data_IF_714176918150
#
_entry.id   IF_714176918150
#
_cell.length_a   1.000
_cell.length_b   1.000
_cell.length_c   1.000
_cell.angle_alpha   90.00
_cell.angle_beta   90.00
_cell.angle_gamma   90.00
#
_symmetry.space_group_name_H-M   'P 1'
#
loop_
_entity.id
_entity.type
_entity.pdbx_description
1 polymer ?
#
# COMPACT_ATOMS: atom_id res chain seq x y z
N UNK A 1 -11.69 -22.07 6.10
CA UNK A 1 -11.97 -20.92 6.28
C UNK A 1 -11.55 -20.30 5.68
N UNK A 2 -11.98 -19.53 4.23
CA UNK A 2 -11.31 -18.82 3.51
C UNK A 2 -10.37 -17.74 4.22
N UNK A 3 -9.11 -17.69 4.21
CA UNK A 3 -8.57 -16.48 5.28
C UNK A 3 -8.65 -14.90 4.26
N UNK A 4 -9.51 -14.14 4.94
CA UNK A 4 -9.54 -12.83 4.45
C UNK A 4 -8.17 -12.30 4.01
N UNK A 5 -8.33 -11.64 3.18
CA UNK A 5 -6.62 -11.42 2.94
C UNK A 5 -6.82 -10.34 3.07
N UNK A 6 -6.48 -9.66 4.35
CA UNK A 6 -6.24 -8.63 5.11
C UNK A 6 -4.90 -7.53 5.16
N UNK A 7 -4.86 -6.30 5.03
CA UNK A 7 -3.71 -6.20 4.84
C UNK A 7 -3.99 -4.77 5.39
N UNK A 8 -2.62 -4.11 6.49
CA UNK A 8 -3.11 -3.17 7.44
C UNK A 8 -1.25 -2.44 6.80
N UNK A 9 -2.00 -0.54 6.86
CA UNK A 9 -1.32 0.33 6.80
C UNK A 9 -1.29 1.23 7.55
N UNK A 10 0.05 1.57 8.34
CA UNK A 10 0.05 3.13 9.18
C UNK A 10 -0.15 4.33 8.28
N UNK A 11 -0.99 5.09 7.93
CA UNK A 11 -1.07 6.20 6.76
C UNK A 11 -0.56 7.54 7.71
N UNK A 12 0.51 7.92 7.12
CA UNK A 12 0.91 9.59 7.90
C UNK A 12 0.87 10.65 6.88
N UNK A 13 0.32 11.72 7.26
CA UNK A 13 0.15 12.81 6.47
C UNK A 13 0.60 14.34 6.84
N UNK A 14 1.16 15.16 5.80
CA UNK A 14 1.98 16.23 6.26
C UNK A 14 1.87 17.01 5.49
N UNK A 15 1.80 18.64 5.22
CA UNK A 15 2.00 19.64 4.31
C UNK A 15 3.70 19.80 4.51
N UNK A 16 4.51 20.18 3.53
CA UNK A 16 5.30 20.29 3.14
C UNK A 16 5.85 21.70 3.72
N UNK A 17 6.87 21.94 4.84
CA UNK A 17 6.84 23.67 5.43
C UNK A 17 7.29 24.25 4.26
N UNK A 18 7.92 24.36 3.09
CA UNK A 18 8.89 24.89 2.07
C UNK A 18 7.65 24.91 0.71
N UNK A 19 6.92 24.08 0.26
CA UNK A 19 6.08 23.65 -1.04
C UNK A 19 4.85 24.14 -0.66
N UNK A 20 4.30 24.11 0.68
CA UNK A 20 2.70 23.68 1.23
C UNK A 20 1.83 22.83 0.39
N UNK A 21 3.13 21.71 0.42
CA UNK A 21 2.19 20.48 -0.74
C UNK A 21 1.84 19.51 0.65
N UNK A 22 0.78 18.96 0.38
CA UNK A 22 0.23 17.60 1.04
C UNK A 22 1.69 16.14 0.41
N UNK A 23 2.19 15.60 1.85
CA UNK A 23 2.80 14.09 1.27
C UNK A 23 2.16 13.26 2.01
N UNK A 24 2.24 12.04 1.69
CA UNK A 24 1.17 11.13 1.95
C UNK A 24 2.55 9.64 2.34
N UNK A 25 2.30 8.84 3.18
CA UNK A 25 3.16 7.66 3.23
C UNK A 25 2.66 6.85 4.13
N UNK A 26 2.74 5.40 3.36
CA UNK A 26 2.10 4.25 3.85
C UNK A 26 3.78 3.52 4.57
N UNK A 27 3.03 2.91 5.59
CA UNK A 27 4.39 2.47 6.41
C UNK A 27 3.10 0.38 6.37
N UNK A 28 4.01 -0.47 5.94
CA UNK A 28 3.49 -2.02 6.56
C UNK A 28 4.07 -1.75 8.11
N UNK A 29 2.98 -2.13 9.04
CA UNK A 29 3.25 -2.76 10.32
C UNK A 29 4.15 -4.02 10.79
N UNK A 30 4.04 -4.99 9.62
CA UNK A 30 4.49 -6.28 9.68
C UNK A 30 6.22 -6.42 9.19
N UNK A 31 6.32 -5.46 8.15
CA UNK A 31 7.49 -5.59 7.73
C UNK A 31 8.26 -4.31 7.60
N UNK A 32 7.92 -3.21 8.29
CA UNK A 32 8.41 -1.48 8.30
C UNK A 32 8.75 -0.94 7.19
N UNK A 33 8.24 -1.45 6.06
CA UNK A 33 8.45 -1.05 4.49
C UNK A 33 7.57 -0.16 4.37
N UNK A 34 8.26 1.07 3.75
CA UNK A 34 7.65 2.44 3.95
C UNK A 34 7.68 3.11 2.67
N UNK A 35 6.46 3.31 2.00
CA UNK A 35 6.48 4.02 0.78
C UNK A 35 5.33 5.27 0.54
N UNK A 36 6.37 6.29 0.00
CA UNK A 36 5.69 7.92 0.18
C UNK A 36 5.56 8.08 -1.56
N UNK A 37 4.33 8.79 -1.35
CA UNK A 37 3.29 9.38 -2.30
C UNK A 37 3.15 10.78 -2.68
N UNK A 38 3.75 11.82 -3.84
CA UNK A 38 3.53 12.61 -3.84
C UNK A 38 2.08 13.80 -3.88
N UNK A 39 1.03 12.90 -4.14
CA UNK A 39 -0.47 13.27 -3.92
C UNK A 39 -1.09 12.29 -3.56
N UNK A 40 -2.12 12.83 -3.54
CA UNK A 40 -3.45 11.56 -2.96
C UNK A 40 -4.13 10.84 -4.46
N UNK A 41 -3.68 10.98 -5.58
CA UNK A 41 -4.19 10.04 -6.33
C UNK A 41 -2.88 8.89 -6.80
N UNK A 42 -1.80 9.23 -6.63
CA UNK A 42 -0.84 8.41 -6.27
C UNK A 42 -1.33 7.23 -5.19
N UNK A 43 -1.37 7.87 -3.42
CA UNK A 43 -1.80 7.42 -2.68
C UNK A 43 -3.52 6.12 -3.63
N UNK A 44 -3.95 6.75 -3.71
CA UNK A 44 -5.46 5.83 -4.01
C UNK A 44 -5.10 4.75 -5.56
N UNK A 45 -4.55 5.01 -6.66
CA UNK A 45 -3.87 4.21 -7.15
C UNK A 45 -3.13 2.94 -6.83
N UNK A 46 -1.89 3.08 -5.77
CA UNK A 46 -1.14 2.36 -5.07
C UNK A 46 -2.07 1.74 -3.95
N UNK A 47 -3.34 1.94 -3.57
CA UNK A 47 -4.09 1.36 -2.77
C UNK A 47 -4.82 0.37 -3.58
N UNK A 48 -4.82 0.96 -4.77
CA UNK A 48 -5.91 -0.24 -5.96
C UNK A 48 -4.98 -1.82 -6.30
N UNK A 49 -3.59 -1.16 -6.30
CA UNK A 49 -2.92 -1.96 -7.04
C UNK A 49 -2.36 -3.21 -5.89
N UNK A 50 -2.29 -2.89 -4.38
CA UNK A 50 -2.60 -3.98 -3.27
C UNK A 50 -3.63 -4.43 -3.30
N UNK A 51 -4.53 -3.73 -3.68
CA UNK A 51 -6.18 -4.71 -3.83
C UNK A 51 -6.15 -5.43 -4.78
N UNK A 52 -5.65 -5.28 -5.83
CA UNK A 52 -5.40 -6.18 -6.70
C UNK A 52 -4.59 -7.51 -7.20
N UNK A 53 -3.58 -7.15 -5.97
CA UNK A 53 -2.16 -7.79 -6.26
C UNK A 53 -2.78 -9.18 -5.16
N UNK A 54 -3.80 -8.87 -4.11
CA UNK A 54 -4.32 -9.71 -3.30
C UNK A 54 -4.76 -10.89 -4.12
N UNK A 55 -5.04 -10.98 -5.79
CA UNK A 55 -5.98 -12.07 -6.26
C UNK A 55 -5.07 -12.68 -7.14
N UNK A 56 -4.10 -12.35 -7.22
CA UNK A 56 -3.11 -13.13 -8.20
C UNK A 56 -1.97 -13.95 -7.75
N UNK A 57 -1.92 -14.37 -6.27
CA UNK A 57 -0.56 -15.22 -5.75
C UNK A 57 -1.70 -16.52 -5.22
N UNK A 58 -2.41 -16.73 -5.53
CA UNK A 58 -3.19 -18.43 -5.89
C UNK A 58 -2.70 -18.99 -7.44
N UNK A 59 -2.09 -18.72 -7.68
CA UNK A 59 -1.86 -19.29 -8.92
C UNK A 59 -0.77 -20.13 -9.96
N UNK A 60 0.33 -19.89 -8.30
CA UNK A 60 1.85 -20.59 -8.92
C UNK A 60 1.81 -22.03 -7.82
N UNK A 61 0.95 -23.22 -7.98
CA UNK A 61 1.56 -24.07 -7.43
C UNK A 61 2.11 -25.14 -8.89
N UNK A 62 3.51 -25.31 -8.57
CA UNK A 62 4.22 -26.22 -9.86
C UNK A 62 4.00 -27.37 -9.51
N UNK A 63 2.73 -28.30 -10.22
CA UNK A 63 2.66 -29.97 -10.42
C UNK A 63 4.14 -30.30 -11.08
N UNK A 64 4.31 -30.89 -10.18
CA UNK A 64 5.95 -32.31 -10.51
C UNK A 64 5.76 -32.89 -8.88
#
# INVERSE_FOLDING_TARGET
MKSAHYRSFVLRLWEDSDTHIWRFSLEDPHTGERVGMANLDALIEYLKEVMEHVHNDSTNHPSA
#
